data_IF_326013709563
#
_entry.id   IF_326013709563
#
_cell.length_a   1.000
_cell.length_b   1.000
_cell.length_c   1.000
_cell.angle_alpha   90.00
_cell.angle_beta   90.00
_cell.angle_gamma   90.00
#
_symmetry.space_group_name_H-M   'P 1'
#
loop_
_entity.id
_entity.type
_entity.pdbx_description
1 polymer ?
#
# COMPACT_ATOMS: atom_id res chain seq x y z
N UNK A 1 -58.69 -0.74 -3.26
CA UNK A 1 -57.49 -0.47 -1.94
C UNK A 1 -56.20 -1.26 -1.72
N UNK A 2 -56.23 -3.08 -2.49
CA UNK A 2 -55.25 -3.69 -2.45
C UNK A 2 -54.45 -3.50 -3.43
N UNK A 3 -54.43 -3.02 -4.67
CA UNK A 3 -53.66 -2.38 -5.95
C UNK A 3 -52.96 -1.16 -5.65
N UNK A 4 -53.47 -0.16 -4.67
CA UNK A 4 -52.79 0.37 -4.23
C UNK A 4 -51.32 0.46 -3.14
N UNK A 5 -51.74 -0.19 -2.50
CA UNK A 5 -50.92 -0.58 -1.33
C UNK A 5 -49.71 -1.83 -1.94
N UNK A 6 -49.80 -2.42 -2.72
CA UNK A 6 -48.98 -3.24 -3.95
C UNK A 6 -47.79 -2.46 -4.52
N UNK A 7 -48.76 -1.30 -5.29
CA UNK A 7 -47.59 -0.50 -5.73
C UNK A 7 -47.06 0.31 -4.76
N UNK A 8 -46.77 0.98 -3.62
CA UNK A 8 -46.40 1.37 -2.69
C UNK A 8 -45.32 1.04 -2.28
N UNK A 9 -45.56 -0.46 -1.47
CA UNK A 9 -44.72 -1.31 -1.43
C UNK A 9 -43.67 -1.81 -2.39
N UNK A 10 -43.91 -1.91 -3.82
CA UNK A 10 -43.04 -2.08 -4.89
C UNK A 10 -41.99 -0.54 -4.71
N UNK A 11 -42.61 0.63 -4.66
CA UNK A 11 -42.00 1.87 -4.40
C UNK A 11 -40.90 1.92 -3.49
N UNK A 12 -41.65 1.62 -2.28
CA UNK A 12 -40.55 1.27 -1.23
C UNK A 12 -39.62 0.54 -1.32
N UNK A 13 -39.99 -0.81 -1.65
CA UNK A 13 -38.47 -1.71 -1.88
C UNK A 13 -37.57 -0.97 -2.90
N UNK A 14 -38.00 -0.41 -4.24
CA UNK A 14 -37.31 -0.14 -5.12
C UNK A 14 -35.90 0.90 -4.31
N UNK A 15 -36.69 2.26 -3.74
CA UNK A 15 -35.98 3.27 -3.00
C UNK A 15 -35.64 2.89 -2.12
N UNK A 16 -35.73 1.77 -1.28
CA UNK A 16 -34.84 1.15 -0.17
C UNK A 16 -33.37 0.63 -1.10
N UNK A 17 -33.51 -0.26 -1.98
CA UNK A 17 -32.61 -0.91 -2.95
C UNK A 17 -31.51 0.40 -3.16
N UNK A 18 -32.03 1.71 -3.73
CA UNK A 18 -31.37 2.78 -4.27
C UNK A 18 -30.80 3.21 -2.90
N UNK A 19 -30.73 3.28 -1.63
CA UNK A 19 -30.38 3.93 -0.83
C UNK A 19 -29.29 3.12 -0.47
N UNK A 20 -29.28 1.58 -0.36
CA UNK A 20 -28.08 0.23 -0.14
C UNK A 20 -27.18 0.96 -1.39
N UNK A 21 -27.43 0.63 -2.42
CA UNK A 21 -26.84 0.94 -3.79
C UNK A 21 -25.79 2.35 -3.65
N UNK A 22 -26.31 3.46 -3.42
CA UNK A 22 -25.45 4.77 -3.17
C UNK A 22 -24.70 4.93 -1.68
N UNK A 23 -24.59 4.10 -0.90
CA UNK A 23 -23.71 3.51 0.10
C UNK A 23 -22.35 3.04 -0.85
N UNK A 24 -22.66 2.36 -1.52
CA UNK A 24 -21.27 0.88 -2.44
C UNK A 24 -19.82 1.94 -2.72
N UNK A 25 -19.83 3.21 -2.04
CA UNK A 25 -18.75 3.86 -2.06
C UNK A 25 -17.40 3.63 -1.76
N UNK A 26 -17.41 2.55 -2.61
CA UNK A 26 -15.59 2.41 -2.29
C UNK A 26 -14.75 3.57 -2.84
N UNK A 27 -13.61 3.71 -1.89
CA UNK A 27 -12.63 5.20 -2.68
C UNK A 27 -12.22 4.35 -3.79
N UNK A 28 -11.93 6.12 -4.39
CA UNK A 28 -11.14 5.98 -5.86
C UNK A 28 -9.58 4.45 -5.91
N UNK A 29 -9.27 4.70 -5.05
CA UNK A 29 -8.03 3.61 -4.85
C UNK A 29 -7.85 2.36 -3.84
N UNK A 30 -9.28 1.75 -3.23
CA UNK A 30 -9.66 1.14 -1.83
C UNK A 30 -9.30 0.07 -2.47
N UNK A 31 -10.00 -0.59 -3.70
CA UNK A 31 -9.47 -2.08 -3.89
C UNK A 31 -8.17 -2.21 -4.68
N UNK A 32 -7.28 -1.28 -5.47
CA UNK A 32 -6.05 -1.06 -5.39
C UNK A 32 -5.31 -1.40 -4.12
N UNK A 33 -5.49 0.06 -3.06
CA UNK A 33 -4.73 -0.37 -1.65
C UNK A 33 -4.93 -1.79 -1.01
N UNK A 34 -5.96 -2.19 -0.86
CA UNK A 34 -6.11 -3.90 -0.58
C UNK A 34 -5.35 -4.74 -1.32
N UNK A 35 -5.60 -4.86 -2.40
CA UNK A 35 -4.71 -5.49 -3.60
C UNK A 35 -2.94 -5.56 -3.61
N UNK A 36 -2.58 -4.31 -3.11
CA UNK A 36 -1.12 -3.86 -3.08
C UNK A 36 -1.13 -4.24 -1.71
N UNK A 37 -1.61 -4.14 -0.60
CA UNK A 37 -0.71 -4.60 0.81
C UNK A 37 -1.06 -6.05 0.79
N UNK A 38 -2.26 -6.53 -0.16
CA UNK A 38 -1.85 -8.21 0.43
C UNK A 38 -1.08 -8.78 -0.76
N UNK A 39 -0.16 -8.11 -2.01
CA UNK A 39 0.59 -8.68 -2.69
C UNK A 39 2.20 -8.20 -1.81
N UNK A 40 2.13 -7.62 -1.20
CA UNK A 40 3.49 -6.82 -0.42
C UNK A 40 3.61 -7.64 0.95
N UNK A 41 2.13 -8.03 1.14
CA UNK A 41 2.60 -9.02 2.49
C UNK A 41 3.10 -10.69 2.78
N UNK A 42 2.31 -11.18 1.18
CA UNK A 42 2.50 -12.45 1.08
C UNK A 42 3.79 -12.84 0.60
N UNK A 43 4.46 -11.47 0.11
CA UNK A 43 5.66 -12.11 -0.93
C UNK A 43 7.08 -11.31 0.37
N UNK A 44 6.75 -10.84 1.40
CA UNK A 44 7.40 -10.07 2.38
C UNK A 44 8.44 -10.90 2.06
N UNK A 45 10.01 -10.15 1.80
CA UNK A 45 10.92 -11.11 2.65
C UNK A 45 11.96 -10.76 3.95
N UNK A 46 11.72 -11.77 4.70
CA UNK A 46 11.68 -11.22 6.23
C UNK A 46 13.55 -11.60 6.42
N UNK A 47 13.96 -12.84 5.65
CA UNK A 47 15.66 -12.92 5.45
C UNK A 47 16.40 -12.48 4.53
N UNK A 48 15.40 -10.86 4.38
CA UNK A 48 16.47 -10.07 3.25
C UNK A 48 17.16 -9.06 4.58
N UNK A 49 18.32 -8.96 4.14
CA UNK A 49 19.53 -8.04 4.33
C UNK A 49 20.15 -8.88 5.80
N UNK A 50 19.97 -10.45 5.33
CA UNK A 50 20.96 -11.34 5.96
C UNK A 50 20.09 -11.73 7.59
N UNK A 51 18.56 -11.33 7.13
CA UNK A 51 18.15 -11.81 8.59
C UNK A 51 17.61 -11.17 9.22
N UNK A 52 17.98 -10.05 9.12
CA UNK A 52 18.67 -8.43 10.58
C UNK A 52 17.17 -8.31 10.67
N UNK A 53 16.10 -7.79 9.77
CA UNK A 53 14.59 -7.59 10.08
C UNK A 53 13.96 -8.41 11.22
N UNK A 54 13.80 -8.43 12.49
CA UNK A 54 13.36 -9.48 13.23
C UNK A 54 11.72 -8.96 12.85
N UNK A 55 10.94 -8.03 12.83
CA UNK A 55 9.23 -7.58 12.29
C UNK A 55 9.55 -6.50 11.69
N UNK A 56 9.08 -6.61 10.79
CA UNK A 56 8.09 -5.44 10.06
C UNK A 56 6.70 -5.05 10.09
N UNK A 57 6.22 -3.76 9.79
CA UNK A 57 4.94 -2.99 9.48
C UNK A 57 4.62 -2.84 8.51
N UNK A 58 3.78 -3.18 7.48
CA UNK A 58 3.84 -2.52 6.22
C UNK A 58 2.48 -2.14 5.49
N UNK A 59 2.10 -0.93 5.21
CA UNK A 59 0.51 -0.68 5.19
C UNK A 59 0.72 0.32 3.92
N UNK A 60 -0.33 0.11 3.55
CA UNK A 60 -0.62 0.59 2.29
C UNK A 60 -2.30 1.45 2.21
N UNK A 61 -2.47 2.38 2.29
CA UNK A 61 -4.06 3.01 2.84
C UNK A 61 -4.59 3.86 1.28
N UNK A 62 -5.96 3.55 1.33
CA UNK A 62 -6.87 4.49 -0.19
C UNK A 62 -6.33 5.93 0.13
N UNK A 63 -6.01 6.49 0.57
CA UNK A 63 -5.61 7.48 0.52
C UNK A 63 -3.88 8.05 0.18
N UNK A 64 -3.38 7.01 -0.22
CA UNK A 64 -2.56 6.75 -0.88
C UNK A 64 -0.95 7.09 0.00
N UNK A 65 -1.02 6.45 1.17
CA UNK A 65 0.03 7.16 2.00
C UNK A 65 0.58 5.45 2.12
N UNK A 66 2.26 5.29 1.98
CA UNK A 66 2.63 3.87 1.88
C UNK A 66 3.71 3.88 3.38
N UNK A 67 3.52 3.08 4.13
CA UNK A 67 4.32 3.29 5.94
C UNK A 67 4.98 2.09 5.20
N UNK A 68 5.98 1.93 5.93
CA UNK A 68 7.20 0.56 5.88
C UNK A 68 7.91 0.62 6.79
N UNK A 69 7.77 -0.02 8.39
CA UNK A 69 8.70 0.13 9.33
C UNK A 69 9.37 -1.22 9.58
N UNK A 70 10.80 -1.30 9.77
CA UNK A 70 11.44 -2.61 10.39
C UNK A 70 11.84 -1.86 11.75
N UNK A 71 11.96 -3.35 11.90
CA UNK A 71 12.63 -3.71 13.27
C UNK A 71 13.53 -5.02 13.08
N UNK A 72 14.94 -4.23 13.54
CA UNK A 72 15.72 -4.95 13.34
C UNK A 72 16.68 -5.22 14.43
N UNK A 73 17.43 -6.57 14.19
CA UNK A 73 17.96 -7.40 15.10
C UNK A 73 19.01 -6.64 16.48
N UNK A 74 19.56 -5.52 15.80
CA UNK A 74 20.19 -4.79 16.99
C UNK A 74 19.16 -3.49 17.40
N UNK A 75 18.41 -3.79 17.72
CA UNK A 75 17.41 -3.06 18.69
C UNK A 75 16.96 -1.34 17.67
N UNK A 76 17.61 -1.12 16.42
CA UNK A 76 17.58 -0.17 15.24
C UNK A 76 16.14 -0.17 14.96
N UNK A 77 15.08 1.14 14.62
CA UNK A 77 13.36 0.59 13.61
C UNK A 77 14.20 1.76 12.73
N UNK A 78 13.79 1.32 11.47
CA UNK A 78 13.80 1.85 10.14
C UNK A 78 12.67 2.68 9.73
N UNK A 79 12.20 3.69 9.74
CA UNK A 79 10.86 3.72 8.98
C UNK A 79 10.98 4.58 7.83
N UNK A 80 10.09 3.93 7.32
CA UNK A 80 10.15 4.85 5.46
C UNK A 80 8.63 5.35 5.06
N UNK A 81 8.27 6.43 4.97
CA UNK A 81 6.64 6.84 4.30
C UNK A 81 6.95 7.90 3.45
N UNK A 82 5.98 7.70 2.13
CA UNK A 82 5.82 8.64 1.17
C UNK A 82 3.86 8.63 0.72
N UNK A 83 3.59 9.58 0.13
CA UNK A 83 2.68 9.76 -0.57
C UNK A 83 2.21 9.17 -1.87
N UNK A 84 1.10 8.21 -2.52
CA UNK A 84 1.42 7.80 -4.40
C UNK A 84 1.00 8.90 -5.04
N UNK A 85 0.99 10.51 -4.70
CA UNK A 85 1.06 11.67 -5.13
C UNK A 85 2.35 11.69 -5.76
N UNK A 86 3.10 11.37 -4.86
CA UNK A 86 4.50 12.20 -5.01
C UNK A 86 5.32 10.72 -5.93
N UNK A 87 4.53 9.91 -6.56
CA UNK A 87 4.90 8.78 -7.22
C UNK A 87 5.47 8.74 -8.47
N UNK A 88 6.36 8.62 -8.94
CA UNK A 88 7.71 8.73 -9.96
C UNK A 88 7.78 7.79 -10.89
N UNK A 89 8.21 6.49 -10.06
CA UNK A 89 7.81 4.61 -10.52
C UNK A 89 8.50 3.67 -9.94
N UNK A 90 8.71 2.69 -10.59
CA UNK A 90 8.47 1.98 -9.79
C UNK A 90 9.56 0.63 -10.46
N UNK A 91 10.90 -0.21 -9.86
CA UNK A 91 11.48 -1.08 -10.20
C UNK A 91 11.46 -1.72 -9.31
N UNK A 92 11.90 -3.14 -9.70
CA UNK A 92 12.23 -4.04 -9.55
C UNK A 92 13.65 -4.89 -9.46
N UNK A 93 14.46 -5.22 -8.38
CA UNK A 93 16.12 -5.58 -8.68
C UNK A 93 15.81 -7.15 -7.87
N UNK A 94 16.27 -7.67 -8.84
CA UNK A 94 16.49 -9.25 -8.31
C UNK A 94 15.94 -10.44 -9.40
N UNK A 95 15.60 -11.90 -8.62
CA UNK A 95 15.28 -12.54 -9.07
C UNK A 95 14.02 -13.11 -9.06
N UNK A 96 13.58 -14.11 -9.49
CA UNK A 96 11.87 -14.48 -9.19
C UNK A 96 12.22 -15.07 -7.13
N UNK A 97 12.78 -15.64 -6.69
CA UNK A 97 12.80 -16.16 -5.33
C UNK A 97 13.23 -15.07 -4.56
N UNK A 98 13.92 -13.75 -4.68
CA UNK A 98 14.33 -12.83 -4.04
C UNK A 98 14.42 -11.71 -4.90
N UNK A 99 14.05 -10.41 -4.08
CA UNK A 99 14.44 -9.00 -5.14
C UNK A 99 13.78 -8.42 -4.24
N UNK A 100 14.32 -6.60 -4.69
CA UNK A 100 13.73 -5.34 -3.92
C UNK A 100 13.26 -4.79 -4.61
N UNK A 101 11.90 -4.37 -4.42
CA UNK A 101 10.81 -3.34 -4.94
C UNK A 101 11.17 -2.10 -4.55
N UNK A 102 11.52 -1.51 -5.43
CA UNK A 102 12.36 0.26 -5.48
C UNK A 102 10.71 1.47 -5.63
N UNK A 103 10.36 1.67 -5.09
CA UNK A 103 9.46 2.66 -5.20
C UNK A 103 9.88 4.44 -5.18
N UNK A 104 9.69 4.66 -5.94
CA UNK A 104 10.99 6.26 -6.45
C UNK A 104 9.47 7.36 -6.62
N UNK A 105 9.84 8.26 -5.68
CA UNK A 105 9.45 9.26 -5.46
C UNK A 105 9.51 10.72 -6.90
N UNK A 106 8.72 11.69 -6.89
CA UNK A 106 9.38 12.89 -7.99
C UNK A 106 9.99 13.62 -7.73
N UNK A 107 10.48 13.66 -6.07
CA UNK A 107 12.02 14.24 -5.32
C UNK A 107 12.11 13.85 -4.38
N UNK A 108 12.67 14.16 -3.45
CA UNK A 108 13.01 13.87 -2.00
C UNK A 108 11.59 13.87 -1.26
N UNK A 109 10.68 13.15 -1.56
CA UNK A 109 9.28 13.11 -0.96
C UNK A 109 8.97 11.93 -0.06
N UNK A 110 9.87 10.78 0.37
CA UNK A 110 10.19 10.08 1.24
C UNK A 110 10.96 10.09 2.29
N UNK A 111 9.77 10.21 3.55
CA UNK A 111 10.33 10.37 4.70
C UNK A 111 10.76 9.22 5.50
N UNK A 112 12.47 9.37 6.20
CA UNK A 112 13.18 8.08 6.38
C UNK A 112 13.61 8.71 7.97
N UNK A 113 12.74 7.68 9.08
CA UNK A 113 13.25 7.83 10.50
C UNK A 113 14.01 6.34 10.92
N UNK A 114 15.20 6.89 11.63
CA UNK A 114 15.84 6.09 12.30
C UNK A 114 16.23 5.92 13.50
N UNK A 115 15.45 4.87 14.30
CA UNK A 115 15.25 4.99 15.79
C UNK A 115 16.80 4.24 15.97
N UNK A 116 17.71 4.72 17.01
CA UNK A 116 18.76 3.90 17.38
C UNK A 116 18.64 3.21 18.51
N UNK A 117 17.44 3.59 19.66
CA UNK A 117 16.97 2.76 20.82
C UNK A 117 18.65 3.44 21.81
N UNK A 118 19.58 3.91 21.50
CA UNK A 118 20.78 4.11 22.51
C UNK A 118 21.08 5.67 22.62
N UNK A 119 22.37 5.90 22.85
CA UNK A 119 22.88 7.39 23.15
C UNK A 119 23.36 8.13 22.01
N UNK A 120 23.29 7.37 20.79
CA UNK A 120 22.84 7.41 19.67
C UNK A 120 21.73 8.36 19.38
N UNK A 121 21.90 8.93 18.90
CA UNK A 121 20.76 9.98 18.28
C UNK A 121 20.02 9.93 17.42
N UNK A 122 18.26 10.08 17.78
CA UNK A 122 17.59 9.57 16.50
C UNK A 122 17.98 10.07 14.83
N UNK A 123 17.77 9.59 13.65
CA UNK A 123 18.02 10.33 12.47
C UNK A 123 16.59 10.40 11.72
N UNK A 124 17.02 11.77 11.33
CA UNK A 124 15.11 11.64 10.16
C UNK A 124 16.35 12.47 9.41
N UNK A 125 15.27 11.95 8.07
CA UNK A 125 16.01 12.43 6.69
C UNK A 125 14.92 12.35 5.84
N UNK A 126 15.13 12.87 4.19
CA UNK A 126 14.48 12.48 3.27
C UNK A 126 15.10 12.12 2.59
N UNK A 127 14.34 10.82 1.00
CA UNK A 127 15.33 10.38 0.23
C UNK A 127 13.99 9.76 -1.06
N UNK A 128 14.62 9.80 -2.05
CA UNK A 128 14.05 10.00 -3.23
C UNK A 128 13.28 8.56 -3.82
N UNK A 129 13.55 6.95 -3.02
CA UNK A 129 12.57 6.37 -3.19
C UNK A 129 12.41 5.54 -1.16
N UNK A 130 11.68 4.61 -1.59
CA UNK A 130 11.59 3.15 -0.73
C UNK A 130 11.72 1.76 -1.28
N UNK A 131 12.00 1.19 -0.38
CA UNK A 131 12.67 0.06 -1.10
C UNK A 131 12.10 -1.41 -0.09
N UNK A 132 11.16 -2.00 -0.82
CA UNK A 132 11.20 -3.35 0.07
C UNK A 132 11.23 -4.51 -0.77
N UNK A 133 11.89 -5.26 0.58
CA UNK A 133 12.22 -6.60 0.03
C UNK A 133 11.61 -7.75 -0.25
N UNK A 134 11.00 -8.07 -1.55
CA UNK A 134 9.72 -9.13 -1.67
C UNK A 134 10.73 -10.63 -2.21
N UNK A 135 10.36 -11.82 -1.91
CA UNK A 135 10.61 -13.22 -2.24
C UNK A 135 9.55 -13.74 -3.15
N UNK A 136 9.57 -14.88 -3.90
CA UNK A 136 8.44 -15.85 -4.36
C UNK A 136 7.37 -15.04 -5.50
N UNK A 137 7.95 -13.56 -5.85
CA UNK A 137 6.97 -13.15 -6.96
C UNK A 137 7.16 -13.74 -8.21
N UNK A 138 6.56 -14.13 -9.13
CA UNK A 138 6.42 -14.37 -10.42
C UNK A 138 5.79 -13.27 -11.59
N UNK A 139 6.29 -12.97 -12.36
CA UNK A 139 6.64 -11.84 -12.71
C UNK A 139 5.41 -11.22 -13.55
N UNK A 140 4.59 -12.50 -13.89
CA UNK A 140 3.21 -11.77 -14.08
C UNK A 140 2.74 -11.27 -12.74
N UNK A 141 2.96 -11.99 -11.58
CA UNK A 141 2.52 -11.50 -10.67
C UNK A 141 3.21 -9.69 -10.00
N UNK A 142 4.05 -9.46 -10.88
CA UNK A 142 4.98 -8.27 -10.29
C UNK A 142 4.52 -7.13 -11.24
N UNK A 143 3.91 -7.63 -12.63
CA UNK A 143 3.47 -6.38 -13.38
C UNK A 143 1.93 -6.46 -13.00
N UNK A 144 1.68 -6.93 -12.60
CA UNK A 144 -0.02 -6.45 -11.89
C UNK A 144 0.25 -5.78 -10.75
N UNK A 145 1.47 -5.89 -9.66
CA UNK A 145 1.30 -5.48 -8.94
C UNK A 145 1.84 -3.90 -9.37
N UNK A 146 2.82 -3.54 -10.02
CA UNK A 146 3.10 -2.68 -10.65
C UNK A 146 2.05 -1.77 -11.16
N UNK A 147 1.08 -2.15 -11.92
CA UNK A 147 0.20 -1.47 -12.36
C UNK A 147 -0.69 -0.96 -11.75
N UNK A 148 -1.12 -1.73 -10.84
CA UNK A 148 -1.90 -1.33 -9.71
C UNK A 148 -1.08 -0.12 -9.20
N UNK A 149 0.19 -0.31 -8.44
CA UNK A 149 0.45 0.83 -7.92
C UNK A 149 -0.08 2.20 -9.11
N UNK A 150 0.52 2.20 -10.53
CA UNK A 150 0.34 3.62 -11.21
C UNK A 150 -1.64 3.85 -11.18
N UNK A 151 -2.13 2.71 -11.24
CA UNK A 151 -3.83 3.25 -10.85
C UNK A 151 -4.01 3.54 -9.72
N UNK A 152 -3.26 3.51 -8.62
CA UNK A 152 -3.55 4.23 -7.56
C UNK A 152 -3.05 5.72 -7.90
N UNK A 153 -1.84 5.94 -7.82
CA UNK A 153 -1.13 6.95 -8.67
C UNK A 153 -2.09 8.03 -9.22
N UNK A 154 -2.84 7.69 -10.25
CA UNK A 154 -4.06 8.09 -11.73
C UNK A 154 -5.23 8.71 -10.84
N UNK A 155 -5.33 7.70 -10.15
CA UNK A 155 -6.74 7.82 -9.39
C UNK A 155 -6.84 8.41 -8.35
N UNK A 156 -5.78 8.69 -7.77
CA UNK A 156 -5.28 9.75 -6.57
C UNK A 156 -5.31 11.21 -6.97
N UNK A 157 -5.26 11.52 -8.37
CA UNK A 157 -4.92 12.95 -8.97
C UNK A 157 -5.99 13.29 -9.49
N UNK A 158 -7.23 12.41 -9.63
CA UNK A 158 -8.39 13.20 -10.01
C UNK A 158 -9.19 13.27 -9.23
#
# INVERSE_FOLDING_TARGET
MKKFTFLLKIAAYTLLCAVFLSFSAYGPTEEEAIYVQQKLYDHYNAEAKGGLIKKYELHVTNTGFCRYKCFLSNGKIEYFSFNFLKYKDIDYSGTLQSGTLILRTKGEDVIVQTYNGGREGDIDSMATFMAIPLKNIEAEELNQLMEKFQQMNLKLRR
#
